data_IF_836540320486
#
_entry.id   IF_836540320486
#
_cell.length_a   1.000
_cell.length_b   1.000
_cell.length_c   1.000
_cell.angle_alpha   90.00
_cell.angle_beta   90.00
_cell.angle_gamma   90.00
#
_symmetry.space_group_name_H-M   'P 1'
#
loop_
_entity.id
_entity.type
_entity.pdbx_description
1 polymer ?
#
# COMPACT_ATOMS: atom_id res chain seq x y z
N UNK A 1 -8.82 12.80 -9.56
CA UNK A 1 -7.10 13.27 -9.96
C UNK A 1 -6.99 13.29 -8.58
N UNK A 2 -5.70 13.26 -7.99
CA UNK A 2 -5.42 13.37 -7.15
C UNK A 2 -4.19 14.32 -7.28
N UNK A 3 -4.08 15.48 -6.34
CA UNK A 3 -3.60 16.85 -6.88
C UNK A 3 -3.90 17.93 -5.60
N UNK A 4 -2.58 18.75 -5.69
CA UNK A 4 -2.78 20.03 -5.10
C UNK A 4 -2.25 21.05 -5.40
N UNK A 5 -2.22 22.40 -5.51
CA UNK A 5 -1.56 23.50 -5.65
C UNK A 5 -1.13 24.14 -4.62
N UNK A 6 -0.03 24.46 -4.17
CA UNK A 6 0.39 25.46 -2.78
C UNK A 6 0.44 26.09 -3.53
N UNK A 7 1.18 26.77 -4.42
CA UNK A 7 1.86 28.02 -4.67
C UNK A 7 1.90 28.18 -6.74
N UNK A 8 0.67 29.12 -6.80
CA UNK A 8 0.47 29.20 -8.22
C UNK A 8 0.98 29.93 -9.03
N UNK A 9 1.26 30.28 -10.34
CA UNK A 9 1.90 31.14 -11.35
C UNK A 9 1.09 32.27 -11.21
N UNK A 10 1.80 33.41 -11.58
CA UNK A 10 1.22 34.87 -11.46
C UNK A 10 0.23 35.05 -12.69
N UNK A 11 -0.83 35.11 -12.16
CA UNK A 11 -2.28 35.39 -13.11
C UNK A 11 -2.82 34.46 -13.48
N UNK A 12 -1.99 33.01 -12.96
CA UNK A 12 -3.05 31.88 -13.15
C UNK A 12 -3.82 31.37 -12.07
N UNK A 13 -4.92 31.27 -12.50
CA UNK A 13 -6.18 30.44 -11.11
C UNK A 13 -5.78 29.05 -10.63
N UNK A 14 -5.40 28.50 -9.46
CA UNK A 14 -5.17 26.96 -9.25
C UNK A 14 -5.78 25.90 -9.96
N UNK A 15 -5.48 24.97 -10.86
CA UNK A 15 -6.49 24.17 -11.57
C UNK A 15 -7.69 23.27 -10.53
N UNK A 16 -8.39 23.39 -10.73
CA UNK A 16 -9.65 22.80 -10.22
C UNK A 16 -9.98 21.63 -10.55
N UNK A 17 -9.33 20.71 -11.56
CA UNK A 17 -9.58 19.67 -12.04
C UNK A 17 -8.21 18.94 -13.02
N UNK A 18 -8.09 18.05 -13.50
CA UNK A 18 -6.84 17.78 -14.09
C UNK A 18 -6.88 18.76 -15.30
N UNK A 19 -5.29 18.81 -15.54
CA UNK A 19 -4.98 19.34 -16.55
C UNK A 19 -3.89 18.73 -17.30
N UNK A 20 -3.73 19.02 -18.99
CA UNK A 20 -2.59 18.68 -19.39
C UNK A 20 -1.16 18.83 -18.54
N UNK A 21 -0.31 17.61 -18.75
CA UNK A 21 1.07 17.81 -18.01
C UNK A 21 1.62 19.40 -18.36
N UNK A 22 1.42 19.92 -19.41
CA UNK A 22 2.26 21.28 -20.39
C UNK A 22 1.26 22.45 -19.23
N UNK A 23 0.40 22.58 -18.93
CA UNK A 23 -0.39 22.88 -18.60
C UNK A 23 0.11 23.52 -17.27
N UNK A 24 -0.09 22.33 -16.39
CA UNK A 24 0.29 22.19 -14.55
C UNK A 24 1.46 23.21 -14.49
N UNK A 25 2.63 22.53 -15.47
CA UNK A 25 3.81 23.07 -15.21
C UNK A 25 4.18 24.53 -15.36
N UNK A 26 3.09 25.00 -16.25
CA UNK A 26 3.02 26.49 -16.39
C UNK A 26 2.12 27.00 -15.02
N UNK A 27 1.10 27.05 -14.50
CA UNK A 27 0.28 27.10 -13.76
C UNK A 27 0.81 27.05 -12.52
N UNK A 28 1.21 25.81 -12.15
CA UNK A 28 1.37 25.62 -10.33
C UNK A 28 3.12 25.62 -10.59
N UNK A 29 3.29 26.12 -9.36
CA UNK A 29 4.92 26.39 -9.34
C UNK A 29 5.55 25.57 -7.99
N UNK A 30 4.30 25.11 -7.12
CA UNK A 30 4.67 24.05 -6.09
C UNK A 30 3.46 23.46 -5.65
N UNK A 31 3.19 21.92 -5.94
CA UNK A 31 2.15 21.62 -5.89
C UNK A 31 2.73 19.92 -6.58
N UNK A 32 1.35 19.51 -6.69
CA UNK A 32 1.32 18.03 -7.46
C UNK A 32 0.25 17.46 -8.32
N UNK A 33 0.42 17.07 -9.55
CA UNK A 33 -0.75 16.30 -9.98
C UNK A 33 -0.47 15.00 -10.35
N UNK A 34 -1.52 13.83 -9.80
CA UNK A 34 -1.38 12.44 -10.11
C UNK A 34 -2.33 11.94 -10.86
N UNK A 35 -2.08 11.08 -11.46
CA UNK A 35 -2.90 10.31 -12.49
C UNK A 35 -2.51 8.87 -12.16
N UNK A 36 -3.10 7.64 -13.07
CA UNK A 36 -2.91 6.64 -13.01
C UNK A 36 -1.59 6.12 -13.61
N UNK A 37 -1.30 6.97 -14.67
CA UNK A 37 -0.33 7.07 -16.09
C UNK A 37 0.80 8.03 -16.08
N UNK A 38 0.94 9.04 -15.37
CA UNK A 38 1.30 10.30 -15.30
C UNK A 38 1.44 10.79 -13.42
N UNK A 39 3.05 11.13 -13.14
CA UNK A 39 2.86 11.82 -12.15
C UNK A 39 3.93 12.91 -12.29
N UNK A 40 3.64 14.18 -11.76
CA UNK A 40 4.34 15.45 -11.89
C UNK A 40 4.29 15.88 -10.36
N UNK A 41 5.65 16.43 -10.55
CA UNK A 41 5.21 18.09 -9.12
C UNK A 41 6.47 18.37 -9.11
N UNK A 42 6.53 19.83 -7.46
CA UNK A 42 7.11 20.31 -7.12
C UNK A 42 6.87 21.14 -5.85
N UNK A 43 8.00 20.34 -4.82
CA UNK A 43 8.02 20.98 -3.10
C UNK A 43 8.92 21.61 -2.61
N UNK A 44 8.74 22.19 -2.18
CA UNK A 44 9.96 23.08 -1.73
C UNK A 44 10.22 22.86 -0.21
N UNK A 45 10.92 22.72 0.85
CA UNK A 45 11.65 23.35 1.97
C UNK A 45 10.67 24.52 2.51
N UNK A 46 9.59 24.67 3.67
CA UNK A 46 9.78 25.48 4.06
C UNK A 46 10.42 26.12 5.40
N UNK A 47 11.29 25.50 5.72
CA UNK A 47 12.23 25.80 6.94
C UNK A 47 11.62 25.64 8.23
N UNK A 48 10.20 25.34 8.63
CA UNK A 48 9.77 24.55 9.53
C UNK A 48 10.21 23.64 10.44
N UNK A 49 10.15 22.64 9.68
CA UNK A 49 11.08 21.21 9.95
C UNK A 49 12.24 20.93 10.50
N UNK A 50 12.54 21.81 11.09
CA UNK A 50 14.21 21.96 11.83
C UNK A 50 14.65 20.68 12.31
N UNK A 51 13.76 19.86 12.77
CA UNK A 51 14.04 18.44 13.37
C UNK A 51 14.28 17.25 12.55
N UNK A 52 14.02 17.36 11.64
CA UNK A 52 13.96 16.05 10.25
C UNK A 52 15.07 16.74 9.05
N UNK A 53 15.73 15.55 8.80
CA UNK A 53 16.97 15.92 7.30
C UNK A 53 15.78 16.23 6.10
N UNK A 54 15.84 17.21 5.63
CA UNK A 54 14.95 17.51 4.22
C UNK A 54 15.71 18.08 3.63
N UNK A 55 15.49 18.26 2.38
CA UNK A 55 16.02 18.73 0.86
C UNK A 55 15.24 20.27 0.66
N UNK A 56 16.33 21.22 0.09
CA UNK A 56 15.74 22.28 0.03
C UNK A 56 14.53 22.00 -1.38
N UNK A 57 14.30 21.92 -1.90
CA UNK A 57 13.60 21.42 -3.23
C UNK A 57 13.59 19.75 -3.39
N UNK A 58 12.71 19.32 -3.92
CA UNK A 58 12.34 18.05 -4.63
C UNK A 58 11.13 18.22 -6.02
N UNK A 59 11.43 17.52 -7.20
CA UNK A 59 10.39 17.99 -8.51
C UNK A 59 10.44 16.79 -9.50
N UNK A 60 9.34 16.22 -9.75
CA UNK A 60 9.82 15.00 -10.20
C UNK A 60 8.55 15.47 -11.59
N UNK A 61 9.28 14.08 -12.95
CA UNK A 61 8.01 13.68 -13.74
C UNK A 61 8.35 12.28 -13.85
N UNK A 62 7.40 11.83 -14.22
CA UNK A 62 7.45 10.64 -14.92
C UNK A 62 6.02 9.55 -15.64
N UNK A 63 6.44 9.20 -16.42
CA UNK A 63 5.38 7.95 -16.98
C UNK A 63 5.18 6.85 -16.03
N UNK A 64 4.14 5.91 -15.74
CA UNK A 64 3.63 5.12 -15.19
C UNK A 64 3.24 3.91 -16.05
N UNK A 65 3.66 2.55 -16.41
CA UNK A 65 2.84 1.60 -17.22
C UNK A 65 2.64 0.51 -16.19
N UNK A 66 1.19 0.26 -15.58
CA UNK A 66 1.11 -0.23 -15.16
C UNK A 66 1.21 -2.29 -15.15
N UNK A 67 1.18 -3.04 -14.94
CA UNK A 67 1.54 -4.72 -15.01
C UNK A 67 1.17 -5.07 -13.98
N UNK A 68 0.49 -5.28 -12.62
CA UNK A 68 -0.22 -5.61 -11.98
C UNK A 68 -1.02 -4.97 -11.14
N UNK A 69 -2.65 -5.49 -11.23
CA UNK A 69 -3.09 -4.71 -10.34
C UNK A 69 -3.86 -5.56 -9.05
N UNK A 70 -5.04 -5.55 -8.30
CA UNK A 70 -5.26 -6.51 -7.86
C UNK A 70 -5.85 -7.35 -7.97
N UNK A 71 -5.34 -8.62 -8.52
CA UNK A 71 -6.00 -9.53 -9.83
C UNK A 71 -5.28 -10.41 -10.32
N UNK A 72 -5.61 -11.02 -11.54
CA UNK A 72 -4.75 -11.95 -12.28
C UNK A 72 -4.62 -10.17 -13.67
N UNK A 73 -3.69 -10.63 -14.04
CA UNK A 73 -2.89 -9.67 -15.26
C UNK A 73 -4.43 -9.29 -16.17
N UNK A 74 -5.14 -10.48 -16.80
CA UNK A 74 -6.27 -10.78 -18.15
C UNK A 74 -7.23 -10.18 -17.41
N UNK A 75 -7.81 -10.30 -16.12
CA UNK A 75 -8.96 -10.39 -14.97
C UNK A 75 -9.45 -8.82 -14.83
N UNK A 76 -10.65 -9.32 -14.55
CA UNK A 76 -11.42 -7.74 -13.90
C UNK A 76 -10.65 -7.63 -12.62
N UNK A 77 -9.99 -6.28 -11.99
CA UNK A 77 -9.62 -5.83 -10.68
C UNK A 77 -10.45 -5.49 -9.91
N UNK A 78 -9.81 -6.15 -8.49
CA UNK A 78 -10.45 -6.47 -7.21
C UNK A 78 -10.49 -5.28 -6.65
N UNK A 79 -11.03 -4.46 -5.74
CA UNK A 79 -11.00 -3.81 -4.63
C UNK A 79 -10.33 -5.25 -3.68
N UNK A 80 -8.76 -3.99 -2.69
CA UNK A 80 -8.01 -4.92 -2.10
C UNK A 80 -8.88 -5.12 -0.36
N UNK A 81 -9.93 -4.16 0.07
CA UNK A 81 -10.67 -5.07 1.53
C UNK A 81 -11.62 -5.88 0.96
N UNK A 82 -12.40 -5.80 -0.32
CA UNK A 82 -13.44 -6.22 -1.03
C UNK A 82 -14.62 -5.29 -0.91
N UNK A 83 -15.80 -5.26 -0.75
CA UNK A 83 -16.99 -5.02 -1.06
C UNK A 83 -16.89 -3.75 0.46
N UNK A 84 -16.39 -4.03 1.28
CA UNK A 84 -16.62 -3.71 2.85
C UNK A 84 -15.56 -1.96 2.48
N UNK A 85 -14.50 -2.52 1.37
CA UNK A 85 -13.80 -0.85 0.92
C UNK A 85 -14.97 0.07 0.77
N UNK A 86 -16.06 -0.19 0.20
CA UNK A 86 -17.03 0.82 -0.10
C UNK A 86 -17.96 1.47 0.77
N UNK A 87 -17.68 1.13 1.55
CA UNK A 87 -18.50 1.53 3.06
C UNK A 87 -17.73 2.63 4.26
N UNK A 88 -18.14 3.61 3.96
CA UNK A 88 -16.79 5.07 5.30
C UNK A 88 -16.97 4.59 6.38
N UNK A 89 -17.54 3.31 7.25
CA UNK A 89 -17.53 2.78 8.47
C UNK A 89 -16.31 1.98 8.71
N UNK A 90 -15.86 1.57 7.63
CA UNK A 90 -14.72 0.68 7.96
C UNK A 90 -13.27 1.48 7.77
N UNK A 91 -13.03 2.41 8.60
CA UNK A 91 -11.51 3.30 8.58
C UNK A 91 -10.34 2.86 8.71
N UNK A 92 -8.91 2.92 8.56
CA UNK A 92 -9.01 3.72 7.36
C UNK A 92 -9.52 2.83 6.07
N UNK A 93 -9.70 3.51 5.36
CA UNK A 93 -10.01 2.53 3.59
C UNK A 93 -8.34 2.37 3.15
N UNK A 94 -7.77 1.92 2.64
CA UNK A 94 -6.72 1.16 2.43
C UNK A 94 -6.99 0.53 0.64
N UNK A 95 -6.43 1.23 -0.73
CA UNK A 95 -6.58 0.79 -1.88
C UNK A 95 -5.53 0.20 -2.41
N UNK A 96 -4.81 -0.40 -3.02
CA UNK A 96 -3.47 -1.05 -4.09
C UNK A 96 -4.40 -0.80 -5.46
N UNK A 97 -3.72 0.78 -5.73
CA UNK A 97 -3.81 1.16 -6.83
C UNK A 97 -2.35 0.50 -8.10
N UNK A 98 -1.66 -0.02 -7.83
CA UNK A 98 -0.92 -0.77 -8.58
C UNK A 98 0.07 -1.55 -7.76
N UNK A 99 -0.51 -3.15 -8.04
CA UNK A 99 0.99 -3.72 -7.17
C UNK A 99 2.36 -3.76 -7.45
N UNK A 100 2.50 -3.85 -9.05
CA UNK A 100 3.36 -3.38 -9.63
C UNK A 100 3.18 -2.62 -10.74
N UNK A 101 4.37 -1.86 -11.50
CA UNK A 101 4.56 -0.71 -12.81
C UNK A 101 5.61 -1.03 -13.23
N UNK A 102 5.99 -0.16 -14.05
CA UNK A 102 7.39 -0.04 -14.97
C UNK A 102 7.36 1.64 -14.84
N UNK A 103 8.25 2.31 -14.11
CA UNK A 103 7.83 3.93 -14.37
C UNK A 103 9.07 4.86 -14.88
N UNK A 104 8.78 5.43 -16.03
CA UNK A 104 10.26 6.10 -16.92
C UNK A 104 9.95 7.69 -16.79
N UNK A 105 11.12 8.40 -16.41
CA UNK A 105 11.06 9.81 -16.36
C UNK A 105 12.35 10.44 -15.17
N UNK A 106 11.96 11.39 -14.48
CA UNK A 106 13.31 11.83 -13.45
C UNK A 106 12.07 12.19 -11.77
N UNK A 107 13.43 12.03 -11.32
CA UNK A 107 13.28 12.70 -9.97
C UNK A 107 14.56 13.93 -9.78
N UNK A 108 14.25 14.88 -9.62
CA UNK A 108 14.97 15.92 -8.69
C UNK A 108 15.17 16.07 -7.57
N UNK A 109 16.31 15.56 -6.70
CA UNK A 109 16.03 15.69 -5.12
C UNK A 109 17.64 16.53 -4.87
N UNK A 110 17.38 17.55 -4.26
CA UNK A 110 18.45 18.25 -3.64
C UNK A 110 19.54 18.87 -5.07
N UNK A 111 18.94 19.48 -6.03
CA UNK A 111 19.34 19.77 -7.05
C UNK A 111 20.40 18.59 -7.73
N UNK A 112 20.35 17.42 -7.28
CA UNK A 112 20.74 15.99 -8.14
C UNK A 112 19.43 15.47 -9.14
N UNK A 113 19.56 15.30 -9.89
CA UNK A 113 18.49 14.37 -11.05
C UNK A 113 18.65 13.35 -11.13
N UNK A 114 17.70 11.88 -11.13
CA UNK A 114 18.17 10.91 -11.26
C UNK A 114 17.14 10.91 -11.90
N UNK A 115 17.50 10.15 -13.50
CA UNK A 115 16.70 9.38 -14.81
C UNK A 115 16.72 8.07 -14.39
N UNK A 116 15.45 7.61 -14.63
CA UNK A 116 15.06 5.92 -14.76
C UNK A 116 14.45 5.71 -15.41
N UNK A 117 14.77 4.36 -16.26
CA UNK A 117 13.71 3.39 -17.28
C UNK A 117 13.04 2.51 -16.68
N UNK A 118 11.80 2.01 -17.17
CA UNK A 118 11.21 1.19 -16.69
C UNK A 118 11.83 0.65 -15.34
N UNK A 119 11.76 1.83 -14.41
CA UNK A 119 11.83 1.63 -12.78
C UNK A 119 10.52 0.91 -12.21
N UNK A 120 10.85 -0.22 -11.47
CA UNK A 120 9.75 -0.95 -10.82
C UNK A 120 9.21 0.36 -10.06
N UNK A 121 7.77 0.14 -10.17
CA UNK A 121 7.16 1.06 -9.24
C UNK A 121 5.67 -0.19 -8.53
N UNK A 122 5.09 0.63 -7.67
CA UNK A 122 4.05 0.87 -6.63
C UNK A 122 3.31 2.08 -6.32
N UNK A 123 1.50 1.67 -6.19
CA UNK A 123 0.94 3.00 -5.97
C UNK A 123 -0.11 2.11 -4.76
N UNK A 124 -0.54 2.97 -3.84
CA UNK A 124 -1.36 2.34 -2.99
C UNK A 124 -1.99 3.97 -2.68
N UNK A 125 -3.22 3.91 -2.06
CA UNK A 125 -4.02 4.85 -1.71
C UNK A 125 -4.61 4.98 -0.04
N UNK A 126 -4.77 5.54 0.78
CA UNK A 126 -5.36 5.30 2.26
C UNK A 126 -5.97 6.88 2.18
N UNK A 127 -7.00 6.38 2.92
CA UNK A 127 -8.28 7.55 2.85
C UNK A 127 -8.94 7.13 4.71
N UNK A 128 -9.83 8.67 4.82
CA UNK A 128 -10.53 8.20 6.27
C UNK A 128 -9.84 9.13 7.18
N UNK A 129 -10.32 8.97 9.06
CA UNK A 129 -9.88 9.44 9.88
C UNK A 129 -8.70 9.39 10.23
N UNK A 130 -8.05 8.31 10.31
CA UNK A 130 -6.81 8.24 10.97
C UNK A 130 -6.27 6.67 10.61
N UNK A 131 -4.71 6.07 10.63
CA UNK A 131 -4.60 5.18 10.66
C UNK A 131 -4.61 4.18 11.32
N UNK A 132 -4.66 2.56 11.52
CA UNK A 132 -5.02 2.03 12.14
C UNK A 132 -3.71 2.02 14.20
N UNK A 133 -4.55 1.44 15.31
CA UNK A 133 -3.62 1.85 16.28
C UNK A 133 -1.95 0.86 16.19
N UNK A 134 -2.16 -0.10 15.31
CA UNK A 134 -0.87 -0.61 15.47
C UNK A 134 -0.86 -1.48 13.58
N UNK A 135 -0.06 -1.38 12.92
CA UNK A 135 0.15 -2.14 11.48
C UNK A 135 1.63 -2.45 11.08
N UNK A 136 1.83 -3.11 10.46
CA UNK A 136 3.23 -3.66 9.28
C UNK A 136 2.51 -3.90 8.22
N UNK A 137 3.66 -3.51 7.23
CA UNK A 137 3.59 -3.49 5.68
C UNK A 137 5.26 -3.61 5.05
N UNK A 138 5.15 -4.79 4.00
CA UNK A 138 6.21 -5.02 3.38
C UNK A 138 5.60 -5.35 1.69
N UNK A 139 6.38 -4.45 0.92
CA UNK A 139 6.39 -4.46 -0.38
C UNK A 139 7.55 -4.53 -1.33
N UNK A 140 7.67 -5.20 -2.01
CA UNK A 140 8.59 -5.24 -3.19
C UNK A 140 8.25 -5.90 -4.62
N UNK A 141 8.89 -5.37 -5.64
CA UNK A 141 9.18 -5.61 -7.22
C UNK A 141 10.03 -6.46 -7.61
N UNK A 142 11.19 -6.45 -6.62
CA UNK A 142 12.59 -6.52 -7.51
C UNK A 142 13.05 -7.72 -6.69
N UNK A 143 13.12 -9.24 -7.31
CA UNK A 143 13.55 -10.17 -6.81
C UNK A 143 14.47 -10.81 -7.32
N UNK A 144 15.49 -11.82 -6.96
CA UNK A 144 16.54 -12.34 -7.46
C UNK A 144 15.81 -13.89 -7.50
N UNK A 145 16.41 -15.05 -8.33
CA UNK A 145 16.07 -16.45 -8.28
C UNK A 145 15.15 -16.56 -9.24
N UNK A 146 14.59 -15.78 -10.11
CA UNK A 146 13.12 -15.87 -10.99
C UNK A 146 13.42 -15.23 -12.11
N UNK A 147 12.89 -16.09 -13.06
CA UNK A 147 12.72 -15.55 -14.18
C UNK A 147 11.13 -15.26 -14.43
N UNK A 148 11.30 -13.71 -14.64
CA UNK A 148 9.96 -12.50 -14.69
C UNK A 148 9.88 -11.88 -14.03
N UNK A 149 8.24 -11.02 -14.15
CA UNK A 149 8.30 -10.19 -12.88
C UNK A 149 6.99 -10.99 -11.99
N UNK A 150 7.67 -10.52 -10.52
CA UNK A 150 7.06 -10.76 -9.11
C UNK A 150 6.70 -9.60 -8.42
N UNK A 151 5.46 -8.94 -8.13
CA UNK A 151 5.45 -8.56 -7.43
C UNK A 151 4.39 -9.25 -5.62
N UNK A 152 4.81 -8.47 -4.77
CA UNK A 152 4.63 -8.62 -3.48
C UNK A 152 4.24 -7.40 -2.67
N UNK A 153 2.99 -7.60 -1.96
CA UNK A 153 2.42 -6.08 -1.31
C UNK A 153 1.81 -7.64 0.36
N UNK A 154 2.48 -7.09 1.31
CA UNK A 154 1.66 -7.62 2.48
C UNK A 154 1.85 -6.80 3.67
N UNK A 155 0.19 -6.53 4.46
CA UNK A 155 0.12 -5.87 5.34
C UNK A 155 -1.17 -5.76 6.42
N UNK A 156 -0.72 -5.86 7.81
CA UNK A 156 -2.07 -5.68 8.35
C UNK A 156 -2.03 -4.74 9.72
N UNK A 157 -2.60 -4.81 9.93
CA UNK A 157 -3.33 -3.84 11.09
C UNK A 157 -4.58 -4.58 12.45
N UNK A 158 -4.51 -3.55 13.22
CA UNK A 158 -5.50 -3.81 14.47
C UNK A 158 -6.62 -2.21 13.89
N UNK A 159 -7.37 -2.62 13.10
CA UNK A 159 -8.54 -2.31 13.13
C UNK A 159 -9.43 -1.86 13.36
N UNK A 160 -10.38 -0.64 13.88
CA UNK A 160 -11.72 -0.65 14.50
C UNK A 160 -12.67 -0.68 13.91
N UNK A 161 -13.66 -1.69 14.47
CA UNK A 161 -14.69 -1.61 14.11
C UNK A 161 -15.85 -0.47 14.24
N UNK A 162 -16.73 -0.51 13.27
CA UNK A 162 -17.42 0.93 12.73
C UNK A 162 -18.09 0.48 14.03
N UNK A 163 -18.62 1.67 14.45
CA UNK A 163 -20.04 1.54 15.69
C UNK A 163 -19.96 1.19 16.89
N UNK A 164 -18.46 0.59 17.58
CA UNK A 164 -17.75 -0.28 18.34
C UNK A 164 -16.94 0.53 18.61
N UNK A 165 -16.88 1.59 19.64
CA UNK A 165 -16.18 2.46 20.35
C UNK A 165 -14.45 1.33 20.86
N UNK A 166 -14.53 0.37 21.21
CA UNK A 166 -13.10 -0.67 21.92
C UNK A 166 -13.71 -2.08 21.17
N UNK A 167 -13.65 -2.30 20.38
CA UNK A 167 -13.77 -3.67 19.40
C UNK A 167 -12.98 -3.38 18.10
N UNK A 168 -11.64 -4.15 18.02
CA UNK A 168 -10.26 -4.15 17.00
C UNK A 168 -10.60 -5.35 16.82
N UNK A 169 -10.11 -5.57 15.16
CA UNK A 169 -9.89 -6.73 14.83
C UNK A 169 -8.69 -6.90 13.91
N UNK A 170 -7.68 -7.79 13.65
CA UNK A 170 -6.59 -8.35 13.57
C UNK A 170 -6.77 -8.81 11.86
N UNK A 171 -6.61 -7.76 10.89
CA UNK A 171 -6.85 -7.43 9.61
C UNK A 171 -5.29 -7.85 9.21
N UNK A 172 -4.92 -8.78 8.02
CA UNK A 172 -4.12 -8.55 7.50
C UNK A 172 -4.33 -9.61 5.62
N UNK A 173 -3.30 -9.07 5.00
CA UNK A 173 -3.57 -9.48 4.18
C UNK A 173 -1.67 -10.06 3.20
N UNK A 174 -2.17 -10.77 2.06
CA UNK A 174 -0.87 -11.18 1.41
C UNK A 174 -1.32 -11.29 -0.20
N UNK A 175 -0.51 -10.45 -1.12
CA UNK A 175 -0.80 -10.49 -2.59
C UNK A 175 0.61 -10.73 -3.42
N UNK A 176 -0.18 -11.76 -4.01
CA UNK A 176 1.53 -12.04 -4.84
C UNK A 176 1.50 -12.37 -6.42
N UNK A 177 1.98 -11.82 -7.23
CA UNK A 177 2.07 -11.99 -8.59
C UNK A 177 3.06 -12.61 -9.45
N UNK A 178 2.67 -13.50 -10.26
CA UNK A 178 3.80 -14.38 -10.57
C UNK A 178 3.21 -15.08 -11.91
N UNK A 179 4.06 -15.13 -12.84
CA UNK A 179 3.60 -16.04 -14.29
C UNK A 179 1.94 -15.87 -14.58
N UNK A 180 1.88 -14.26 -14.10
CA UNK A 180 0.68 -13.55 -15.15
C UNK A 180 -0.53 -14.34 -14.12
N UNK A 181 -0.26 -15.21 -13.17
CA UNK A 181 -1.94 -15.65 -11.73
C UNK A 181 -1.06 -14.57 -10.35
N UNK A 182 -1.94 -14.14 -10.23
CA UNK A 182 -2.59 -13.83 -8.66
C UNK A 182 -2.70 -14.19 -7.66
N UNK A 183 -1.93 -14.74 -6.48
CA UNK A 183 -2.10 -15.55 -5.28
C UNK A 183 -2.18 -14.58 -4.22
N UNK A 184 -3.60 -14.69 -3.90
CA UNK A 184 -4.15 -14.03 -2.78
C UNK A 184 -4.90 -14.69 -1.38
N UNK A 185 -4.21 -13.89 -0.61
CA UNK A 185 -4.38 -14.79 1.36
C UNK A 185 -5.37 -13.33 1.98
N UNK A 186 -6.28 -13.51 2.05
CA UNK A 186 -7.00 -12.64 2.55
C UNK A 186 -8.34 -13.04 3.81
N UNK A 187 -9.00 -12.45 4.68
CA UNK A 187 -9.54 -13.05 6.09
C UNK A 187 -10.93 -14.21 5.06
N UNK A 188 -11.35 -13.56 4.19
CA UNK A 188 -12.82 -14.46 3.67
C UNK A 188 -12.40 -16.14 2.60
N UNK A 189 -10.78 -15.81 2.33
CA UNK A 189 -10.33 -16.85 1.69
C UNK A 189 -9.46 -18.27 2.36
N UNK A 190 -8.81 -17.53 3.48
CA UNK A 190 -7.52 -17.83 3.82
C UNK A 190 -6.61 -17.27 5.37
N UNK A 191 -5.88 -17.35 6.40
CA UNK A 191 -5.63 -17.42 6.90
C UNK A 191 -4.23 -16.71 6.72
N UNK A 192 -4.19 -15.22 7.92
CA UNK A 192 -2.44 -14.63 7.77
C UNK A 192 -1.85 -14.48 9.26
N UNK A 193 -0.74 -15.14 9.72
CA UNK A 193 -0.22 -14.80 10.77
C UNK A 193 0.69 -13.78 10.47
N UNK A 194 1.10 -13.54 11.68
CA UNK A 194 2.37 -12.69 11.71
C UNK A 194 3.50 -12.66 12.77
N UNK A 195 4.41 -12.69 13.28
CA UNK A 195 5.11 -11.91 14.08
C UNK A 195 6.55 -11.00 13.51
N UNK A 196 6.05 -9.85 14.09
CA UNK A 196 6.58 -8.26 13.83
C UNK A 196 7.81 -7.71 15.02
N UNK A 197 8.42 -7.45 15.08
CA UNK A 197 8.89 -6.86 16.11
C UNK A 197 9.08 -5.30 16.03
N UNK A 198 9.51 -4.96 17.04
CA UNK A 198 9.30 -3.26 17.02
C UNK A 198 9.99 -2.62 15.95
N UNK A 199 11.24 -3.00 15.59
CA UNK A 199 11.51 -3.02 14.22
C UNK A 199 12.46 -4.29 13.96
N UNK A 200 12.91 -3.90 12.69
CA UNK A 200 14.15 -4.80 11.80
C UNK A 200 14.00 -6.46 11.55
N UNK A 201 12.27 -6.86 12.00
CA UNK A 201 12.34 -8.34 11.35
C UNK A 201 10.53 -8.25 11.24
N UNK A 202 10.08 -8.99 9.92
CA UNK A 202 8.87 -9.24 9.93
C UNK A 202 8.90 -10.57 9.00
N UNK A 203 7.98 -11.41 10.30
CA UNK A 203 7.86 -13.10 9.34
C UNK A 203 6.41 -12.93 9.12
N UNK A 204 5.79 -13.10 7.90
CA UNK A 204 4.23 -13.52 8.04
C UNK A 204 3.93 -14.77 7.27
N UNK A 205 3.02 -15.35 7.32
CA UNK A 205 2.75 -16.67 6.61
C UNK A 205 1.27 -16.60 7.06
N UNK A 206 0.79 -17.20 5.35
CA UNK A 206 -0.42 -17.40 5.01
C UNK A 206 -1.02 -18.61 4.42
N UNK A 207 -2.01 -18.74 4.49
CA UNK A 207 -2.53 -20.14 3.79
C UNK A 207 -3.61 -20.56 3.19
N UNK A 208 -4.28 -20.42 2.18
CA UNK A 208 -5.53 -20.83 1.84
C UNK A 208 -5.99 -21.95 1.40
N UNK A 209 -6.75 -22.74 0.86
CA UNK A 209 -7.29 -23.82 0.44
C UNK A 209 -6.36 -24.99 -0.52
N UNK A 210 -5.69 -23.98 -1.33
CA UNK A 210 -4.76 -24.21 -2.37
C UNK A 210 -3.49 -23.94 -2.14
N UNK A 211 -3.07 -23.08 -1.82
CA UNK A 211 -1.56 -22.10 -1.43
C UNK A 211 -1.14 -21.77 0.00
N UNK A 212 0.17 -22.06 -0.23
CA UNK A 212 0.54 -21.48 1.43
C UNK A 212 1.51 -20.58 0.79
N UNK A 213 2.13 -20.09 1.90
CA UNK A 213 2.94 -18.64 1.18
C UNK A 213 3.59 -18.02 2.72
N UNK A 214 4.88 -18.19 2.77
CA UNK A 214 5.67 -17.31 3.77
C UNK A 214 7.08 -16.12 3.16
N UNK A 215 6.71 -14.89 4.39
CA UNK A 215 7.74 -14.03 3.83
C UNK A 215 8.61 -13.61 5.06
N UNK A 216 9.85 -13.48 4.74
CA UNK A 216 10.69 -13.26 6.16
C UNK A 216 11.70 -11.73 5.65
N UNK A 217 11.57 -10.85 6.38
CA UNK A 217 12.21 -9.94 5.68
C UNK A 217 12.87 -9.37 6.93
N UNK A 218 14.22 -8.17 6.54
CA UNK A 218 15.40 -7.84 7.69
C UNK A 218 15.85 -7.32 7.39
N UNK A 219 15.93 -6.11 8.49
CA UNK A 219 16.81 -4.57 8.14
C UNK A 219 17.54 -4.53 9.38
N UNK A 220 18.78 -4.14 8.99
CA UNK A 220 19.66 -3.21 9.92
C UNK A 220 19.61 -1.45 9.82
N UNK A 221 19.16 -1.23 9.30
CA UNK A 221 18.61 0.47 8.76
C UNK A 221 18.17 0.72 9.54
N UNK A 222 17.91 2.22 10.17
CA UNK A 222 17.37 2.87 11.19
C UNK A 222 16.01 2.66 10.90
N UNK A 223 15.66 2.95 9.88
CA UNK A 223 14.35 3.50 9.09
C UNK A 223 14.44 5.22 9.34
N UNK A 224 13.38 5.18 8.39
CA UNK A 224 12.69 6.85 8.77
C UNK A 224 11.88 6.77 9.20
N UNK A 225 11.23 8.26 10.43
CA UNK A 225 10.20 8.22 10.44
C UNK A 225 9.22 9.10 9.97
N UNK A 226 7.91 8.78 9.63
CA UNK A 226 7.25 9.18 8.81
C UNK A 226 5.74 10.17 9.67
N UNK A 227 5.18 11.10 8.91
CA UNK A 227 3.80 11.48 9.88
C UNK A 227 2.67 10.58 9.64
N UNK A 228 2.00 9.97 10.37
CA UNK A 228 0.61 9.22 9.34
C UNK A 228 -0.28 10.10 10.41
N UNK A 229 -1.58 10.15 10.01
CA UNK A 229 -2.91 10.69 10.31
C UNK A 229 -2.75 9.28 11.94
N UNK A 230 -3.18 10.12 12.51
CA UNK A 230 -3.63 9.67 14.22
C UNK A 230 -5.05 10.10 14.92
N UNK A 231 -5.55 8.83 15.48
CA UNK A 231 -6.60 9.32 16.14
C UNK A 231 -7.12 10.48 17.08
N UNK A 232 -5.68 10.52 17.98
CA UNK A 232 -5.04 11.28 19.05
C UNK A 232 -4.43 12.69 18.58
N UNK A 233 -3.56 12.27 18.00
CA UNK A 233 -2.16 13.43 17.40
C UNK A 233 -2.07 14.00 15.96
N UNK A 234 -3.93 14.07 15.24
CA UNK A 234 -3.33 13.93 13.76
C UNK A 234 -2.40 13.50 13.13
N UNK A 235 -2.06 14.41 11.90
CA UNK A 235 -0.73 13.81 11.29
C UNK A 235 0.53 13.73 12.54
N UNK A 236 0.90 12.84 13.05
CA UNK A 236 2.00 12.65 14.25
C UNK A 236 3.11 12.00 13.78
N UNK A 237 4.34 11.80 14.22
CA UNK A 237 5.30 10.41 13.97
C UNK A 237 5.25 8.92 14.37
N UNK A 238 4.07 8.66 13.47
CA UNK A 238 3.52 7.22 13.77
C UNK A 238 3.84 6.21 13.42
N UNK A 239 4.69 6.33 12.24
CA UNK A 239 4.89 5.28 11.02
C UNK A 239 6.91 5.34 11.31
N UNK A 240 7.28 4.43 10.77
CA UNK A 240 8.77 4.07 10.25
C UNK A 240 9.05 2.97 9.35
N UNK A 241 9.28 3.45 8.17
CA UNK A 241 9.60 2.61 7.16
C UNK A 241 11.27 2.53 6.46
N UNK A 242 11.06 2.27 5.51
CA UNK A 242 12.49 2.00 4.65
C UNK A 242 12.67 1.17 3.52
N UNK A 243 13.07 1.58 2.25
CA UNK A 243 13.25 0.85 1.08
C UNK A 243 14.24 -0.16 1.01
N UNK A 244 15.63 -0.13 2.36
CA UNK A 244 16.68 -1.00 2.77
C UNK A 244 16.64 -2.01 3.32
N UNK A 245 15.72 -3.45 2.66
CA UNK A 245 15.82 -4.85 3.62
C UNK A 245 15.89 -6.08 2.54
N UNK A 246 16.33 -6.83 3.63
CA UNK A 246 16.57 -8.66 3.38
C UNK A 246 15.47 -8.98 3.06
N UNK A 247 14.73 -9.84 1.82
CA UNK A 247 13.65 -10.24 2.01
C UNK A 247 13.31 -12.06 1.19
N UNK A 248 13.36 -12.84 1.99
CA UNK A 248 12.59 -14.19 1.07
C UNK A 248 10.99 -14.06 1.36
N UNK A 249 10.96 -14.29 -0.15
CA UNK A 249 9.42 -14.87 -0.42
C UNK A 249 9.16 -16.59 -0.75
N UNK A 250 8.32 -17.53 -0.18
CA UNK A 250 8.53 -18.47 -1.03
C UNK A 250 7.18 -18.79 -0.70
N UNK A 251 6.74 -19.67 -1.56
CA UNK A 251 5.33 -19.75 -2.40
C UNK A 251 5.03 -21.34 -2.86
N UNK A 252 4.09 -22.10 -1.95
CA UNK A 252 3.83 -23.43 -2.15
C UNK A 252 1.92 -23.78 -2.69
N UNK A 253 2.55 -24.67 -3.61
CA UNK A 253 0.90 -25.66 -3.75
C UNK A 253 0.63 -26.14 -2.27
N UNK A 254 -0.50 -26.09 -1.79
CA UNK A 254 -0.98 -26.89 -0.50
C UNK A 254 -1.30 -28.09 -0.74
N UNK A 255 -0.81 -29.47 -0.16
CA UNK A 255 -1.53 -30.81 -0.07
C UNK A 255 -2.61 -30.58 1.10
N UNK A 256 -3.46 -31.81 0.56
CA UNK A 256 -4.49 -32.24 1.42
C UNK A 256 -4.70 -32.51 2.91
N UNK A 257 -3.39 -32.99 2.84
CA UNK A 257 -2.74 -33.23 4.37
C UNK A 257 -2.32 -31.51 5.28
N UNK A 258 -2.52 -30.79 4.55
CA UNK A 258 -2.18 -29.41 4.88
C UNK A 258 -0.35 -29.12 5.11
N UNK A 259 0.29 -29.91 4.51
CA UNK A 259 1.59 -29.63 4.28
C UNK A 259 1.78 -29.00 3.34
N UNK A 260 2.69 -28.26 2.75
CA UNK A 260 3.83 -27.80 2.09
C UNK A 260 3.76 -28.50 0.43
N UNK A 261 3.45 -28.40 -0.46
CA UNK A 261 3.55 -29.33 -1.83
C UNK A 261 4.66 -28.71 -2.70
N UNK A 262 3.90 -28.57 -4.22
CA UNK A 262 5.58 -28.06 -4.40
C UNK A 262 5.67 -26.55 -4.89
N UNK A 263 7.24 -26.58 -4.68
CA UNK A 263 7.43 -25.11 -4.94
C UNK A 263 6.83 -24.40 -6.18
N UNK A 264 6.85 -22.83 -5.91
CA UNK A 264 6.06 -22.44 -6.77
C UNK A 264 7.09 -20.98 -6.87
N UNK A 265 7.23 -20.69 -5.56
CA UNK A 265 8.65 -19.50 -5.61
C UNK A 265 9.29 -19.53 -4.43
N UNK A 266 10.80 -19.25 -4.47
CA UNK A 266 11.48 -18.97 -3.56
C UNK A 266 12.77 -18.39 -3.97
N UNK A 267 12.41 -17.01 -3.58
CA UNK A 267 13.28 -15.42 -4.20
C UNK A 267 13.62 -14.89 -3.16
N UNK A 268 14.26 -13.85 -3.36
CA UNK A 268 14.94 -12.91 -2.75
C UNK A 268 15.17 -11.73 -3.39
N UNK A 269 15.12 -10.59 -2.24
CA UNK A 269 14.84 -9.15 -2.65
C UNK A 269 15.86 -8.46 -1.78
N UNK A 270 17.00 -7.78 -1.90
CA UNK A 270 17.65 -6.14 -1.46
C UNK A 270 17.03 -5.50 -0.73
N UNK A 271 15.79 -5.43 -1.82
CA UNK A 271 15.51 -3.47 -2.15
C UNK A 271 13.79 -3.81 -1.89
N UNK A 272 13.46 -4.58 -0.85
CA UNK A 272 12.36 -4.78 0.00
C UNK A 272 11.67 -3.62 0.97
N UNK A 273 10.84 -3.05 0.70
CA UNK A 273 10.07 -2.05 1.65
C UNK A 273 9.37 -2.57 2.74
N UNK A 274 9.67 -1.67 3.60
CA UNK A 274 9.41 -2.95 5.56
C UNK A 274 8.66 -1.55 6.21
N UNK A 275 7.63 -1.51 7.03
CA UNK A 275 6.96 -0.55 7.77
C UNK A 275 6.65 -1.36 9.20
N UNK A 276 6.73 -0.41 10.13
CA UNK A 276 5.37 -0.77 11.09
C UNK A 276 5.13 0.66 11.64
N UNK A 277 4.17 0.90 12.14
CA UNK A 277 3.62 2.16 12.59
C UNK A 277 2.41 2.01 13.55
N UNK A 278 1.83 3.06 14.32
CA UNK A 278 1.00 3.32 15.32
C UNK A 278 1.47 2.91 16.76
N UNK A 279 1.39 2.59 17.31
CA UNK A 279 1.95 1.83 19.02
C UNK A 279 1.56 2.89 19.62
N UNK A 280 2.32 2.86 21.08
CA UNK A 280 3.77 2.44 21.00
C UNK A 280 4.02 0.89 20.89
N UNK A 281 4.86 0.36 20.71
CA UNK A 281 5.82 -0.67 20.42
C UNK A 281 6.60 -1.36 21.55
N UNK A 282 6.14 -1.89 22.15
CA UNK A 282 7.22 -2.45 23.68
C UNK A 282 7.81 -3.71 23.08
N UNK A 283 6.99 -4.53 22.53
CA UNK A 283 6.96 -5.95 22.78
C UNK A 283 7.02 -6.50 21.00
N UNK A 284 7.67 -7.98 20.58
CA UNK A 284 6.43 -8.98 19.06
C UNK A 284 5.34 -8.87 19.12
N UNK A 285 5.35 -8.09 18.33
CA UNK A 285 3.79 -8.56 17.84
C UNK A 285 3.89 -9.83 17.53
N UNK A 286 2.84 -10.81 17.73
CA UNK A 286 2.59 -12.80 16.91
C UNK A 286 0.73 -11.71 17.41
N UNK A 287 0.10 -11.98 15.87
CA UNK A 287 -1.47 -12.60 15.48
C UNK A 287 -1.07 -13.21 14.38
N UNK A 288 -2.95 -13.16 14.14
CA UNK A 288 -3.33 -13.96 13.20
C UNK A 288 -4.83 -13.20 12.79
N UNK A 289 -5.35 -13.38 11.61
CA UNK A 289 -6.43 -12.89 11.26
C UNK A 289 -7.43 -13.14 11.87
N UNK A 290 -8.20 -12.58 12.57
CA UNK A 290 -8.96 -13.02 13.81
C UNK A 290 -10.71 -12.24 12.39
N UNK A 291 -11.52 -13.17 11.94
CA UNK A 291 -13.03 -12.69 11.81
C UNK A 291 -13.47 -12.93 12.47
N UNK A 292 -14.98 -11.67 12.84
CA UNK A 292 -16.28 -12.41 13.37
C UNK A 292 -16.73 -13.32 12.90
N UNK A 293 -17.62 -14.18 13.10
CA UNK A 293 -18.82 -15.19 12.44
C UNK A 293 -19.64 -14.59 11.50
N UNK A 294 -19.97 -13.42 12.01
CA UNK A 294 -21.48 -12.68 11.28
C UNK A 294 -20.33 -11.86 10.60
N UNK A 295 -19.12 -11.04 10.63
CA UNK A 295 -18.67 -10.68 9.57
C UNK A 295 -18.09 -12.02 8.07
N UNK A 296 -18.01 -12.70 8.64
CA UNK A 296 -17.64 -13.30 7.48
C UNK A 296 -18.63 -14.19 6.59
N UNK A 297 -19.59 -13.99 6.93
CA UNK A 297 -20.87 -14.20 6.42
C UNK A 297 -21.28 -13.17 5.62
N UNK A 298 -21.28 -11.55 5.87
CA UNK A 298 -21.72 -11.04 5.16
C UNK A 298 -20.71 -10.82 3.94
N UNK A 299 -19.32 -11.38 4.42
CA UNK A 299 -17.86 -11.36 2.91
C UNK A 299 -18.14 -12.08 1.89
N UNK A 300 -18.99 -13.32 2.15
CA UNK A 300 -18.82 -14.12 0.80
C UNK A 300 -20.65 -13.79 0.55
N UNK A 301 -21.30 -12.91 0.49
CA UNK A 301 -22.58 -12.56 -0.02
C UNK A 301 -21.84 -11.21 -1.26
N UNK A 302 -22.21 -11.78 -2.44
CA UNK A 302 -22.09 -10.89 -3.40
C UNK A 302 -23.58 -9.88 -3.60
N UNK A 303 -22.76 -8.96 -3.13
CA UNK A 303 -24.04 -7.47 -3.56
C UNK A 303 -23.23 -6.48 -4.87
N UNK A 304 -23.95 -6.71 -5.56
CA UNK A 304 -23.79 -5.22 -6.22
C UNK A 304 -23.41 -4.50 -6.24
N UNK A 305 -22.71 -3.86 -5.94
CA UNK A 305 -22.42 -2.89 -5.47
C UNK A 305 -21.81 -1.44 -6.03
N UNK A 306 -22.12 -2.16 -7.40
CA UNK A 306 -22.38 -0.73 -8.64
C UNK A 306 -23.65 -0.11 -8.52
N UNK A 307 -24.80 -1.28 -8.54
CA UNK A 307 -25.99 -1.18 -8.69
C UNK A 307 -26.63 -0.51 -7.12
N UNK A 308 -26.29 -1.05 -6.48
CA UNK A 308 -26.49 -0.43 -4.89
C UNK A 308 -26.19 1.41 -4.55
N UNK A 309 -24.55 1.47 -4.93
CA UNK A 309 -24.50 3.07 -5.28
C UNK A 309 -25.06 3.84 -6.07
N UNK A 310 -25.47 3.11 -7.18
CA UNK A 310 -26.01 4.42 -7.91
C UNK A 310 -27.41 4.48 -7.38
N UNK A 311 -28.08 3.81 -6.46
CA UNK A 311 -29.59 4.24 -5.89
C UNK A 311 -29.25 4.94 -4.77
N UNK A 312 -27.91 5.23 -4.36
CA UNK A 312 -28.07 5.81 -2.33
C UNK A 312 -26.50 6.86 -2.79
N UNK A 313 -26.42 8.02 -3.53
CA UNK A 313 -25.28 8.55 -3.67
C UNK A 313 -24.56 9.07 -2.73
N UNK A 314 -24.92 9.01 -1.25
CA UNK A 314 -24.62 10.33 -0.31
C UNK A 314 -23.68 9.08 0.65
N UNK A 315 -24.13 7.09 0.11
CA UNK A 315 -23.05 6.41 0.91
C UNK A 315 -21.90 6.01 0.10
N UNK A 316 -20.92 7.01 -0.95
CA UNK A 316 -20.47 6.58 -1.84
C UNK A 316 -19.21 7.31 -1.32
N UNK A 317 -18.16 6.77 -0.38
CA UNK A 317 -17.12 7.00 0.18
C UNK A 317 -16.44 8.40 -1.24
N UNK A 318 -15.84 9.49 -1.09
CA UNK A 318 -15.08 10.45 -1.14
C UNK A 318 -13.93 9.84 -2.23
N UNK A 319 -14.05 9.55 -3.11
CA UNK A 319 -12.86 8.91 -3.96
C UNK A 319 -12.64 7.24 -4.06
N UNK A 320 -13.99 6.36 -4.32
CA UNK A 320 -14.61 5.68 -5.55
C UNK A 320 -15.18 6.08 -6.29
#
# INVERSE_FOLDING_TARGET
>A
MLGSTFTAGKGQPPPDKEVPPQEFNRRVLEGFQVTPLWHQGSICDDGRSNYVETVKTARWEYSTRPVFGWGDVASKQKSTAGWLAAFPVFEPHWQICMAGGLSTGWIEWDGERFEFENAPSYSEKNWGGAFPRKWFWVQSNVFKGVTGEVALTAAGGLRQLPGLTDYFENAALVGVHYDGRFYEFVPWNGEVSWEISPWGYWFIAAENETHMVELKATTEHSGTTLRAPTSEGGLAPACKDTCISELRLQLWERKYDGSKGKVILDVTSDMAAVEVGGGPWFNTWKGKTSSPELVSKALNFPVDIEGFLSLVPPLKPPGL
#
